data_IF_190245873922
#
_entry.id   IF_190245873922
#
_cell.length_a   1.000
_cell.length_b   1.000
_cell.length_c   1.000
_cell.angle_alpha   90.00
_cell.angle_beta   90.00
_cell.angle_gamma   90.00
#
_symmetry.space_group_name_H-M   'P 1'
#
loop_
_entity.id
_entity.type
_entity.pdbx_description
1 polymer ?
#
# COMPACT_ATOMS: atom_id res chain seq x y z
N UNK A 1 -13.32 -13.81 -10.91
CA UNK A 1 -13.84 -12.84 -11.15
C UNK A 1 -13.28 -11.50 -10.48
N UNK A 2 -13.44 -11.70 -8.84
CA UNK A 2 -12.55 -10.42 -8.71
C UNK A 2 -11.14 -9.92 -8.80
N UNK A 3 -10.38 -10.78 -9.32
CA UNK A 3 -9.00 -10.04 -10.30
C UNK A 3 -9.24 -9.02 -10.81
N UNK A 4 -10.14 -9.82 -12.17
CA UNK A 4 -10.97 -8.81 -12.93
C UNK A 4 -11.47 -7.98 -12.99
N UNK A 5 -12.21 -7.69 -11.73
CA UNK A 5 -13.23 -6.02 -11.71
C UNK A 5 -12.01 -5.58 -10.62
N UNK A 6 -10.57 -5.74 -9.92
CA UNK A 6 -10.23 -5.25 -9.61
C UNK A 6 -8.78 -4.78 -10.66
N UNK A 7 -8.57 -5.44 -12.12
CA UNK A 7 -7.81 -5.10 -12.74
C UNK A 7 -7.98 -3.99 -13.69
N UNK A 8 -10.01 -4.26 -13.64
CA UNK A 8 -10.45 -3.10 -14.52
C UNK A 8 -10.42 -1.45 -13.43
N UNK A 9 -10.62 -1.95 -12.50
CA UNK A 9 -10.85 -0.46 -12.09
C UNK A 9 -10.05 0.22 -11.39
N UNK A 10 -8.51 -0.08 -11.41
CA UNK A 10 -7.16 0.10 -11.30
C UNK A 10 -6.65 0.27 -12.60
N UNK A 11 -7.44 -0.41 -13.80
CA UNK A 11 -6.87 0.33 -15.07
C UNK A 11 -7.69 1.75 -15.43
N UNK A 12 -8.77 1.76 -15.21
CA UNK A 12 -9.30 3.74 -15.14
C UNK A 12 -9.01 4.24 -14.10
N UNK A 13 -8.67 4.14 -12.90
CA UNK A 13 -8.54 4.90 -11.96
C UNK A 13 -7.30 5.79 -11.71
N UNK A 14 -6.13 4.79 -12.05
CA UNK A 14 -4.65 4.96 -11.59
C UNK A 14 -3.83 5.28 -12.22
N UNK A 15 -3.66 5.09 -13.85
CA UNK A 15 -2.90 5.02 -14.85
C UNK A 15 -2.16 6.33 -14.86
N UNK A 16 -2.55 7.39 -14.50
CA UNK A 16 -2.53 8.36 -15.31
C UNK A 16 -0.90 9.54 -14.27
N UNK A 17 -1.32 9.08 -12.99
CA UNK A 17 -0.45 10.14 -12.05
C UNK A 17 0.99 9.37 -11.87
N UNK A 18 1.21 8.49 -11.87
CA UNK A 18 2.69 7.92 -12.18
C UNK A 18 3.15 8.05 -13.11
N UNK A 19 2.77 8.23 -14.67
CA UNK A 19 3.65 9.06 -15.97
C UNK A 19 3.46 10.60 -15.55
N UNK A 20 2.97 11.33 -14.91
CA UNK A 20 2.79 12.57 -14.45
C UNK A 20 3.97 13.05 -13.70
N UNK A 21 3.93 11.80 -12.43
CA UNK A 21 4.98 12.37 -11.45
C UNK A 21 6.79 11.89 -12.14
N UNK A 22 6.73 10.92 -12.98
CA UNK A 22 7.89 10.84 -13.69
C UNK A 22 8.67 12.25 -14.74
N UNK A 23 7.58 12.93 -15.48
CA UNK A 23 7.91 13.86 -16.12
C UNK A 23 8.49 15.16 -15.32
N UNK A 24 8.62 14.92 -14.14
CA UNK A 24 8.93 15.98 -13.41
C UNK A 24 10.60 15.67 -12.70
N UNK A 25 10.58 14.19 -13.27
CA UNK A 25 11.77 14.13 -12.45
C UNK A 25 12.95 13.70 -13.17
N UNK A 26 14.58 14.79 -13.50
CA UNK A 26 15.80 14.48 -13.90
C UNK A 26 16.82 13.52 -13.60
N UNK A 27 16.21 13.01 -12.40
CA UNK A 27 16.81 12.77 -11.75
C UNK A 27 16.89 11.11 -12.34
N UNK A 28 18.39 10.26 -12.42
CA UNK A 28 18.71 8.60 -12.88
C UNK A 28 18.02 7.95 -11.94
N UNK A 29 18.55 8.19 -10.43
CA UNK A 29 18.50 7.16 -9.21
C UNK A 29 17.87 7.79 -7.90
N UNK A 30 16.70 7.44 -8.42
CA UNK A 30 15.36 7.56 -7.38
C UNK A 30 15.00 6.98 -6.33
N UNK A 31 14.58 7.38 -5.22
CA UNK A 31 14.15 6.66 -4.00
C UNK A 31 13.00 7.02 -3.92
N UNK A 32 12.10 5.41 -3.98
CA UNK A 32 10.47 5.33 -3.93
C UNK A 32 10.03 4.76 -2.66
N UNK A 33 8.99 5.19 -1.99
CA UNK A 33 8.47 4.58 -1.07
C UNK A 33 7.14 4.68 -1.55
N UNK A 34 6.45 3.17 -1.23
CA UNK A 34 5.03 2.58 -1.61
C UNK A 34 4.61 1.72 -0.51
N UNK A 35 4.10 2.84 0.59
CA UNK A 35 3.20 3.13 1.72
C UNK A 35 2.00 2.18 1.88
N UNK A 36 1.92 0.77 2.16
CA UNK A 36 0.11 0.45 2.16
C UNK A 36 0.48 0.25 0.60
N UNK A 37 1.37 -1.12 0.12
CA UNK A 37 1.87 -1.09 -1.27
C UNK A 37 0.88 -2.49 -1.44
N UNK A 38 0.31 -3.40 -0.82
CA UNK A 38 -0.67 -4.35 -1.44
C UNK A 38 -0.41 -4.85 -2.22
N UNK A 39 -0.63 -4.77 -3.25
CA UNK A 39 -0.32 -6.08 -4.42
C UNK A 39 0.66 -5.40 -5.75
N UNK A 40 1.66 -4.38 -4.80
CA UNK A 40 2.21 -3.82 -5.72
C UNK A 40 2.26 -3.08 -6.93
N UNK A 41 0.86 -2.41 -7.36
CA UNK A 41 0.01 -2.45 -8.33
C UNK A 41 0.79 -0.68 -8.77
N UNK A 42 0.97 0.62 -7.83
CA UNK A 42 1.55 1.60 -8.16
C UNK A 42 2.90 1.08 -8.42
N UNK A 43 3.95 0.45 -7.60
CA UNK A 43 5.18 0.14 -7.75
C UNK A 43 5.50 -0.39 -9.57
N UNK A 44 4.48 -1.57 -9.88
CA UNK A 44 4.45 -2.26 -10.92
C UNK A 44 4.18 -1.12 -12.19
N UNK A 45 3.37 -0.38 -11.96
CA UNK A 45 2.90 0.75 -13.05
C UNK A 45 4.00 2.10 -12.91
N UNK A 46 4.64 2.74 -12.24
CA UNK A 46 5.75 3.34 -11.99
C UNK A 46 7.00 2.33 -12.62
N UNK A 47 7.42 0.92 -12.33
CA UNK A 47 8.72 0.53 -13.45
C UNK A 47 8.51 0.70 -14.85
N UNK A 48 7.42 0.44 -15.16
CA UNK A 48 6.59 0.10 -16.25
C UNK A 48 6.93 1.83 -17.20
N UNK A 49 6.70 2.86 -16.51
CA UNK A 49 6.69 3.98 -16.99
C UNK A 49 8.43 3.97 -16.90
N UNK A 50 8.73 4.23 -16.23
CA UNK A 50 10.57 4.00 -15.88
C UNK A 50 11.41 3.37 -17.12
N UNK A 51 11.03 2.01 -17.71
CA UNK A 51 11.86 1.55 -18.60
C UNK A 51 11.29 2.29 -19.71
N UNK A 52 10.34 3.15 -20.05
CA UNK A 52 10.13 4.05 -21.35
C UNK A 52 10.76 4.94 -21.29
N UNK A 53 11.57 5.40 -20.24
CA UNK A 53 11.90 6.74 -19.61
C UNK A 53 13.50 6.57 -20.17
N UNK A 54 13.75 5.45 -19.43
CA UNK A 54 15.46 4.92 -19.52
C UNK A 54 15.78 4.98 -17.97
N UNK A 55 14.78 5.60 -17.24
CA UNK A 55 14.87 5.60 -15.49
C UNK A 55 15.29 4.43 -15.05
N UNK A 56 15.76 4.36 -13.71
CA UNK A 56 16.07 3.39 -12.81
C UNK A 56 16.02 3.61 -11.56
N UNK A 57 14.86 3.15 -9.87
CA UNK A 57 14.47 3.79 -9.25
C UNK A 57 14.83 2.39 -8.17
N UNK A 58 15.22 2.67 -7.31
CA UNK A 58 15.01 2.11 -5.77
C UNK A 58 13.77 2.10 -4.85
N UNK A 59 12.97 0.80 -4.85
CA UNK A 59 11.57 0.65 -4.02
C UNK A 59 11.59 0.59 -2.59
N UNK A 60 11.24 1.41 -1.77
CA UNK A 60 11.01 0.85 -0.75
C UNK A 60 9.42 0.73 -0.38
N UNK A 61 8.77 -0.90 -0.60
CA UNK A 61 7.31 -0.91 -0.13
C UNK A 61 7.03 -1.49 1.17
N UNK A 62 5.80 -0.80 2.01
CA UNK A 62 5.31 -1.04 2.67
C UNK A 62 4.23 -1.52 2.90
N UNK A 63 3.95 -2.88 3.79
CA UNK A 63 2.26 -3.30 3.97
C UNK A 63 2.57 -4.32 5.57
N UNK A 64 1.79 -3.81 6.38
CA UNK A 64 1.55 -4.75 7.71
C UNK A 64 1.11 -6.01 7.31
N UNK A 65 0.40 -6.22 6.35
CA UNK A 65 -0.50 -7.30 6.21
C UNK A 65 0.70 -8.74 5.73
N UNK A 66 0.59 -9.54 6.26
CA UNK A 66 1.39 -11.26 6.20
C UNK A 66 0.87 -11.24 5.07
N UNK A 67 -0.30 -11.41 4.09
CA UNK A 67 -0.39 -11.67 2.99
C UNK A 67 0.13 -11.12 1.71
N UNK A 68 0.81 -10.17 1.99
CA UNK A 68 0.94 -8.79 1.29
C UNK A 68 2.34 -9.79 0.06
N UNK A 69 3.15 -10.07 1.10
CA UNK A 69 4.42 -10.76 0.56
C UNK A 69 4.14 -11.89 -0.51
N UNK A 70 2.82 -12.67 -0.90
CA UNK A 70 2.86 -13.60 -1.71
C UNK A 70 2.09 -12.76 -2.66
N UNK A 71 1.45 -12.13 -3.16
CA UNK A 71 1.44 -10.78 -3.82
C UNK A 71 2.56 -10.55 -4.81
N UNK A 72 3.26 -10.13 -3.98
CA UNK A 72 4.78 -9.20 -4.68
C UNK A 72 5.88 -10.06 -4.93
N UNK A 73 5.88 -11.62 -4.70
CA UNK A 73 6.61 -12.54 -5.51
C UNK A 73 7.05 -12.35 -6.51
N UNK A 74 6.72 -12.29 -7.71
CA UNK A 74 7.31 -11.72 -8.81
C UNK A 74 7.82 -10.71 -8.90
N UNK A 75 7.47 -9.30 -8.26
CA UNK A 75 8.28 -8.56 -8.74
C UNK A 75 8.96 -8.09 -7.00
N UNK A 76 9.44 -8.85 -6.42
CA UNK A 76 10.19 -9.27 -5.68
C UNK A 76 11.98 -9.78 -6.48
N UNK A 77 11.19 -10.33 -6.90
CA UNK A 77 12.60 -10.69 -8.17
C UNK A 77 13.79 -9.72 -8.64
N UNK A 78 12.84 -8.81 -8.78
CA UNK A 78 14.05 -7.09 -8.94
C UNK A 78 14.66 -6.61 -7.75
N UNK A 79 16.01 -6.56 -7.50
CA UNK A 79 17.13 -6.51 -6.59
C UNK A 79 17.03 -4.87 -6.50
N UNK A 80 16.25 -4.18 -7.16
CA UNK A 80 16.06 -2.50 -6.77
C UNK A 80 14.76 -2.34 -5.81
N UNK A 81 13.74 -3.62 -5.67
CA UNK A 81 12.94 -3.99 -4.75
C UNK A 81 12.99 -4.19 -3.35
N UNK A 82 12.84 -3.79 -2.44
CA UNK A 82 12.86 -3.89 -0.92
C UNK A 82 11.93 -3.82 -0.28
N UNK A 83 10.80 -5.61 0.16
CA UNK A 83 9.60 -5.45 0.99
C UNK A 83 9.65 -5.11 2.39
N UNK A 84 8.93 -4.42 3.18
CA UNK A 84 9.32 -4.62 4.97
C UNK A 84 8.11 -4.77 5.07
N UNK A 85 8.17 -5.79 5.48
CA UNK A 85 5.96 -6.45 6.61
C UNK A 85 6.46 -5.45 7.90
N UNK A 86 6.41 -4.29 7.60
CA UNK A 86 6.21 -2.99 8.71
C UNK A 86 5.22 -1.57 8.39
N UNK A 87 4.33 -1.53 9.34
CA UNK A 87 3.60 -0.13 9.43
C UNK A 87 4.76 1.02 9.59
N UNK A 88 4.51 1.75 9.01
CA UNK A 88 4.83 3.08 9.35
C UNK A 88 3.73 4.15 10.19
N UNK A 89 4.27 4.77 11.24
CA UNK A 89 3.48 5.50 11.81
C UNK A 89 4.40 6.35 12.71
N UNK A 90 3.40 7.31 13.93
CA UNK A 90 4.32 8.48 14.51
C UNK A 90 5.02 7.46 15.41
N UNK A 91 5.19 6.56 15.65
CA UNK A 91 5.77 6.46 16.90
C UNK A 91 6.30 4.45 16.84
N UNK A 92 7.60 4.22 17.34
CA UNK A 92 8.22 2.56 16.98
C UNK A 92 7.28 2.10 18.42
N UNK A 93 6.33 1.02 18.27
CA UNK A 93 5.49 0.39 18.74
C UNK A 93 5.12 -0.84 18.46
N UNK A 94 4.17 -1.77 19.22
CA UNK A 94 3.55 -2.85 18.41
C UNK A 94 1.83 -2.05 18.66
N UNK A 95 1.19 -2.22 17.85
CA UNK A 95 -0.05 -1.62 17.10
C UNK A 95 -1.20 -2.83 16.42
N UNK A 96 -2.04 -2.71 17.31
CA UNK A 96 -3.72 -3.19 16.23
C UNK A 96 -3.21 -3.12 15.03
N UNK A 97 -3.29 -4.25 14.00
CA UNK A 97 -3.97 -3.99 12.79
C UNK A 97 -5.04 -4.97 12.20
N UNK A 98 -6.02 -4.00 11.96
CA UNK A 98 -6.99 -4.64 11.55
C UNK A 98 -7.26 -5.20 9.67
N UNK A 99 -7.07 -6.38 9.20
CA UNK A 99 -7.28 -6.14 8.05
C UNK A 99 -8.51 -7.53 7.58
N UNK A 100 -8.89 -6.86 6.34
CA UNK A 100 -10.19 -7.74 6.02
C UNK A 100 -9.34 -9.05 5.49
N UNK A 101 -10.40 -10.19 5.89
CA UNK A 101 -9.55 -11.83 5.21
C UNK A 101 -10.32 -11.75 4.33
N UNK A 102 -11.56 -10.85 3.75
CA UNK A 102 -12.44 -11.48 2.71
C UNK A 102 -12.01 -10.57 1.32
N UNK A 103 -11.74 -8.86 1.48
CA UNK A 103 -11.28 -8.48 0.27
C UNK A 103 -9.68 -7.75 1.02
N UNK A 104 -8.96 -8.71 1.11
CA UNK A 104 -7.70 -8.29 1.59
C UNK A 104 -7.33 -6.87 1.66
N UNK A 105 -7.39 -6.12 0.65
CA UNK A 105 -6.83 -4.49 -0.01
C UNK A 105 -7.75 -3.73 0.71
N UNK A 106 -9.15 -3.69 1.07
CA UNK A 106 -10.36 -2.55 1.49
C UNK A 106 -10.09 -2.52 2.77
N UNK A 107 -10.08 -1.57 3.30
CA UNK A 107 -10.00 -1.04 4.80
C UNK A 107 -8.98 -1.88 5.80
N UNK A 108 -8.18 -2.28 5.45
CA UNK A 108 -6.84 -2.67 6.40
C UNK A 108 -6.39 -1.73 6.57
N UNK A 109 -6.21 -1.00 8.40
CA UNK A 109 -5.70 0.44 8.67
C UNK A 109 -5.51 0.15 10.01
N UNK A 110 -4.54 0.47 10.83
CA UNK A 110 -4.43 0.74 12.00
C UNK A 110 -5.38 1.86 12.85
N UNK A 111 -6.18 2.50 11.36
CA UNK A 111 -6.84 2.97 11.90
C UNK A 111 -8.12 2.33 12.33
N UNK A 112 -9.05 2.34 13.92
CA UNK A 112 -10.68 1.98 13.68
C UNK A 112 -11.59 2.83 13.24
N UNK A 113 -11.46 4.00 13.69
CA UNK A 113 -12.35 4.85 12.77
C UNK A 113 -13.24 4.97 11.86
N UNK A 114 -12.81 4.28 10.95
CA UNK A 114 -12.91 3.98 9.48
C UNK A 114 -13.83 2.72 9.79
N UNK A 115 -13.37 1.47 10.49
CA UNK A 115 -14.17 0.60 10.69
C UNK A 115 -15.47 0.74 10.95
N UNK A 116 -15.17 1.49 11.86
CA UNK A 116 -16.66 2.05 13.12
C UNK A 116 -17.78 2.49 12.01
N UNK A 117 -16.96 3.45 10.86
CA UNK A 117 -18.58 4.42 10.30
C UNK A 117 -19.10 3.04 9.93
N UNK A 118 -20.98 3.58 10.15
CA UNK A 118 -22.25 3.23 9.85
C UNK A 118 -22.26 2.93 8.06
N UNK A 119 -21.99 4.22 7.82
CA UNK A 119 -22.79 4.41 6.61
C UNK A 119 -21.63 3.52 5.08
N UNK A 120 -20.23 3.21 5.81
CA UNK A 120 -18.88 2.89 4.90
C UNK A 120 -19.44 1.27 5.03
N UNK A 121 -20.05 0.40 6.45
CA UNK A 121 -20.19 -0.65 6.33
C UNK A 121 -21.61 -0.95 6.28
N UNK A 122 -22.22 0.01 5.62
CA UNK A 122 -24.05 -0.32 4.82
C UNK A 122 -23.89 -0.27 3.66
N UNK A 123 -23.28 0.36 2.85
CA UNK A 123 -22.96 0.53 1.38
C UNK A 123 -22.26 -0.88 1.26
N UNK A 124 -21.11 -1.21 2.03
CA UNK A 124 -20.21 -2.18 1.46
C UNK A 124 -20.71 -3.59 1.65
N UNK A 125 -22.03 -3.59 2.34
CA UNK A 125 -22.82 -4.56 2.53
C UNK A 125 -23.53 -5.36 1.58
N UNK A 126 -24.49 -3.60 1.08
CA UNK A 126 -25.37 -4.09 0.17
C UNK A 126 -24.43 -4.23 -1.33
N UNK A 127 -23.13 -3.80 -1.51
CA UNK A 127 -22.14 -4.21 -2.58
C UNK A 127 -21.94 -5.81 -2.93
N UNK A 128 -21.47 -6.28 -1.26
CA UNK A 128 -20.97 -7.63 -1.08
C UNK A 128 -22.12 -8.41 -1.51
N UNK A 129 -23.59 -8.51 -0.89
CA UNK A 129 -24.60 -9.28 -1.06
C UNK A 129 -24.86 -9.70 -2.32
N UNK A 130 -24.28 -8.81 -3.15
CA UNK A 130 -24.85 -8.63 -5.20
C UNK A 130 -24.10 -9.66 -5.56
N UNK A 131 -22.93 -9.52 -5.05
CA UNK A 131 -21.75 -10.27 -6.05
C UNK A 131 -21.40 -11.59 -5.18
N UNK A 132 -21.53 -12.08 -3.91
CA UNK A 132 -20.98 -13.10 -3.24
C UNK A 132 -22.19 -13.21 -1.76
N UNK A 133 -23.59 -13.87 -2.40
CA UNK A 133 -24.43 -14.31 -1.31
C UNK A 133 -24.30 -15.40 -0.65
N UNK A 134 -23.52 -16.60 -0.28
CA UNK A 134 -23.44 -17.61 0.78
C UNK A 134 -22.14 -17.12 1.30
N UNK A 135 -21.41 -16.03 1.75
CA UNK A 135 -20.05 -15.64 2.34
C UNK A 135 -20.45 -14.73 3.42
N UNK A 136 -20.15 -14.97 4.55
CA UNK A 136 -20.15 -14.02 5.74
C UNK A 136 -19.28 -13.06 5.55
N UNK A 137 -20.24 -11.54 5.72
CA UNK A 137 -19.48 -10.30 5.43
C UNK A 137 -19.12 -9.97 6.85
N UNK A 138 -17.60 -9.69 6.41
CA UNK A 138 -17.22 -8.68 7.15
C UNK A 138 -16.14 -8.89 7.85
N UNK A 139 -15.85 -10.59 8.45
CA UNK A 139 -14.36 -10.81 9.33
C UNK A 139 -13.54 -10.07 8.70
N UNK A 140 -12.73 -9.19 10.28
CA UNK A 140 -11.46 -8.66 10.00
C UNK A 140 -11.25 -9.16 11.02
N UNK A 141 -9.26 -9.69 10.70
CA UNK A 141 -8.53 -10.28 11.38
C UNK A 141 -8.09 -9.47 11.82
N UNK A 142 -7.33 -9.51 13.63
CA UNK A 142 -6.81 -8.17 13.88
C UNK A 142 -5.24 -8.87 14.81
N UNK A 143 -4.50 -8.61 13.94
CA UNK A 143 -2.83 -8.87 14.53
C UNK A 143 -2.15 -7.84 15.12
N UNK A 144 -1.31 -7.96 16.07
CA UNK A 144 0.03 -7.13 16.27
C UNK A 144 1.16 -7.34 15.02
N UNK A 145 0.83 -6.17 15.09
CA UNK A 145 2.37 -5.46 14.01
C UNK A 145 3.52 -4.21 14.69
N UNK A 146 4.15 -4.35 14.26
CA UNK A 146 5.58 -3.36 14.44
C UNK A 146 5.36 -2.46 13.89
N UNK A 147 5.20 -1.69 14.49
CA UNK A 147 5.75 -0.03 14.09
C UNK A 147 7.12 1.23 14.42
N UNK A 148 7.33 1.44 13.08
CA UNK A 148 8.60 2.72 13.13
C UNK A 148 7.69 4.07 12.83
N UNK A 149 8.58 4.69 12.85
CA UNK A 149 8.54 6.21 12.51
C UNK A 149 9.58 6.12 11.19
N UNK A 150 8.90 6.84 10.20
CA UNK A 150 9.30 7.39 9.10
C UNK A 150 11.06 7.67 8.79
N UNK A 151 10.97 8.75 9.64
CA UNK A 151 12.65 9.23 10.11
C UNK A 151 13.42 7.72 10.37
N UNK A 152 12.65 7.26 11.88
CA UNK A 152 13.92 6.04 12.10
C UNK A 152 13.94 5.03 10.94
N UNK A 153 13.23 4.89 10.32
CA UNK A 153 13.32 3.97 9.00
C UNK A 153 14.64 4.69 8.11
N UNK A 154 14.43 6.23 7.97
CA UNK A 154 15.39 6.35 6.74
C UNK A 154 16.71 6.58 7.60
N UNK A 155 16.86 6.71 8.70
CA UNK A 155 17.92 6.48 9.80
C UNK A 155 18.72 5.19 9.71
N UNK A 156 18.05 3.97 9.84
CA UNK A 156 18.56 2.97 9.89
C UNK A 156 18.87 2.24 8.26
N UNK A 157 18.22 2.15 7.33
CA UNK A 157 18.60 1.97 6.08
C UNK A 157 19.30 3.26 5.56
N UNK A 158 19.68 4.37 6.15
CA UNK A 158 20.82 5.39 5.58
C UNK A 158 20.42 6.11 4.54
N UNK A 159 18.95 6.16 4.50
CA UNK A 159 18.35 7.27 3.10
C UNK A 159 18.62 8.31 3.73
N UNK A 160 18.92 9.81 2.92
CA UNK A 160 19.22 10.99 3.28
C UNK A 160 17.71 11.49 2.31
N UNK A 161 17.34 11.16 1.65
CA UNK A 161 16.14 11.44 0.61
C UNK A 161 15.18 10.82 -0.17
N UNK A 162 13.93 11.15 0.19
CA UNK A 162 12.59 9.92 -0.74
C UNK A 162 12.57 11.17 -2.03
N UNK A 163 12.28 10.87 -3.22
CA UNK A 163 12.36 11.54 -3.81
C UNK A 163 10.42 11.47 -4.64
N UNK A 164 10.12 9.84 -4.14
CA UNK A 164 8.94 9.93 -4.35
C UNK A 164 8.31 9.21 -3.01
N UNK A 165 7.10 10.05 -2.14
CA UNK A 165 6.42 8.96 -1.20
C UNK A 165 5.24 8.90 -1.99
N UNK A 166 4.46 7.55 -1.96
CA UNK A 166 3.36 7.46 -1.94
C UNK A 166 2.87 6.48 -1.01
N UNK A 167 1.64 7.12 -0.69
CA UNK A 167 0.71 6.81 1.06
C UNK A 167 -0.75 6.51 0.53
N UNK A 168 -1.19 5.35 0.74
CA UNK A 168 -2.44 4.75 0.51
C UNK A 168 -2.82 3.42 1.97
N UNK A 169 -3.24 4.25 3.33
CA UNK A 169 -2.84 3.64 4.57
C UNK A 169 -4.07 3.75 4.59
N UNK A 170 -5.52 3.95 4.19
CA UNK A 170 -6.96 4.13 4.70
C UNK A 170 -6.54 4.67 6.00
N UNK A 171 -6.39 6.09 6.44
CA UNK A 171 -6.16 6.90 7.11
C UNK A 171 -5.38 6.84 8.49
N UNK A 172 -4.03 6.56 8.20
CA UNK A 172 -2.62 6.81 9.39
C UNK A 172 -1.76 7.50 8.54
N UNK A 173 -1.98 8.15 7.52
CA UNK A 173 -0.81 9.21 6.75
C UNK A 173 -0.61 10.76 7.51
N UNK A 174 -1.79 11.00 8.56
CA UNK A 174 -1.23 12.21 8.76
C UNK A 174 0.13 11.58 10.02
N UNK A 175 -0.72 10.67 10.87
CA UNK A 175 0.74 9.43 11.24
C UNK A 175 1.53 9.40 10.68
N UNK A 176 1.82 8.85 9.77
CA UNK A 176 3.50 8.93 8.73
C UNK A 176 4.14 9.97 9.02
N UNK A 177 3.29 11.23 8.39
CA UNK A 177 4.16 12.26 8.20
C UNK A 177 4.51 13.00 9.76
N UNK A 178 4.05 12.65 10.79
CA UNK A 178 4.72 13.12 12.04
C UNK A 178 5.57 12.12 12.56
N UNK A 179 6.23 11.19 12.17
CA UNK A 179 6.94 10.20 12.54
C UNK A 179 8.10 10.40 11.90
#
# INVERSE_FOLDING_TARGET
MQRIIYYLLNKFFMTEAEGEILKYFKKKDKIVFDIGCFRGNFTKNFIKNEKKLGIKSNFFLFDPNPNVKNYLKLILENTQIKYFNLALDNSNSKKKFYFNTFFEASGSSLNTVIRDDKKWKSTRKIFMQIFQPFKKIGDFAEINVQTQTLDDFCLDEKIENIDVLKMDTEGSELNILKG
#
